data_IF_908513856965
#
_entry.id   IF_908513856965
#
_cell.length_a   1.000
_cell.length_b   1.000
_cell.length_c   1.000
_cell.angle_alpha   90.00
_cell.angle_beta   90.00
_cell.angle_gamma   90.00
#
_symmetry.space_group_name_H-M   'P 1'
#
loop_
_entity.id
_entity.type
_entity.pdbx_description
1 polymer ?
#
# COMPACT_ATOMS: atom_id res chain seq x y z
N UNK A 1 24.20 -7.58 32.14
CA UNK A 1 23.47 -8.17 31.42
C UNK A 1 22.43 -7.65 30.90
N UNK A 2 22.01 -6.40 31.01
CA UNK A 2 20.76 -6.04 30.61
C UNK A 2 19.47 -6.92 29.86
N UNK A 3 18.65 -7.44 30.72
CA UNK A 3 17.80 -8.21 29.65
C UNK A 3 17.07 -7.71 28.54
N UNK A 4 17.29 -7.95 27.29
CA UNK A 4 16.68 -7.87 26.26
C UNK A 4 15.20 -7.51 26.27
N UNK A 5 14.63 -6.39 26.83
CA UNK A 5 12.82 -6.66 27.22
C UNK A 5 12.54 -6.20 25.96
N UNK A 6 11.95 -7.89 25.28
CA UNK A 6 11.15 -7.57 23.74
C UNK A 6 10.43 -6.52 23.74
N UNK A 7 10.31 -5.31 22.70
CA UNK A 7 9.75 -4.38 22.25
C UNK A 7 8.17 -4.77 22.38
N UNK A 8 7.24 -4.20 23.20
CA UNK A 8 6.27 -5.04 23.35
C UNK A 8 4.99 -4.39 22.17
N UNK A 9 4.79 -5.15 21.45
CA UNK A 9 3.76 -5.27 20.29
C UNK A 9 2.48 -4.57 20.39
N UNK A 10 2.41 -3.75 19.49
CA UNK A 10 0.72 -3.20 19.38
C UNK A 10 -0.37 -3.59 19.31
N UNK A 11 -0.45 -4.03 20.26
CA UNK A 11 -1.92 -5.15 20.45
C UNK A 11 -2.98 -4.46 19.91
N UNK A 12 -3.04 -2.81 20.10
CA UNK A 12 -4.48 -2.59 20.32
C UNK A 12 -4.56 -2.48 18.41
N UNK A 13 -3.63 -2.31 18.57
CA UNK A 13 -3.42 -1.57 16.30
C UNK A 13 -3.67 -2.85 15.53
N UNK A 14 -2.94 -4.18 15.96
CA UNK A 14 -2.91 -5.34 15.20
C UNK A 14 -4.52 -5.73 15.58
N UNK A 15 -5.12 -5.76 16.53
CA UNK A 15 -6.78 -6.36 16.60
C UNK A 15 -7.27 -5.59 15.55
N UNK A 16 -7.61 -3.91 16.02
CA UNK A 16 -8.25 -3.09 14.53
C UNK A 16 -7.94 -3.59 13.46
N UNK A 17 -6.69 -3.71 12.90
CA UNK A 17 -6.52 -3.97 11.28
C UNK A 17 -6.87 -5.44 11.27
N UNK A 18 -6.92 -6.50 11.87
CA UNK A 18 -7.31 -7.28 11.91
C UNK A 18 -8.45 -7.88 11.62
N UNK A 19 -9.35 -6.89 12.53
CA UNK A 19 -10.76 -7.00 12.36
C UNK A 19 -10.88 -6.30 11.03
N UNK A 20 -10.37 -5.99 10.35
CA UNK A 20 -10.66 -5.26 8.42
C UNK A 20 -10.46 -6.80 7.51
N UNK A 21 -9.48 -7.83 8.31
CA UNK A 21 -9.67 -9.25 7.25
C UNK A 21 -10.52 -9.82 7.96
N UNK A 22 -10.93 -9.72 9.52
CA UNK A 22 -12.44 -10.34 9.77
C UNK A 22 -13.83 -10.20 8.71
N UNK A 23 -13.56 -8.84 8.52
CA UNK A 23 -15.02 -8.29 7.48
C UNK A 23 -14.83 -8.54 6.33
N UNK A 24 -13.61 -8.90 5.48
CA UNK A 24 -13.37 -9.58 4.67
C UNK A 24 -13.84 -10.87 4.33
N UNK A 25 -13.61 -11.70 5.05
CA UNK A 25 -13.66 -13.12 5.69
C UNK A 25 -15.57 -12.83 5.61
N UNK A 26 -16.17 -12.29 6.32
CA UNK A 26 -17.65 -12.32 6.87
C UNK A 26 -18.13 -11.79 5.23
N UNK A 27 -17.73 -10.97 4.42
CA UNK A 27 -18.43 -10.43 3.27
C UNK A 27 -18.22 -11.55 2.25
N UNK A 28 -16.94 -12.57 2.32
CA UNK A 28 -16.89 -13.19 1.40
C UNK A 28 -17.93 -14.59 1.65
N UNK A 29 -17.90 -14.67 3.14
CA UNK A 29 -18.71 -15.92 3.39
C UNK A 29 -20.29 -15.56 2.61
N UNK A 30 -20.52 -14.75 3.08
CA UNK A 30 -21.77 -14.04 2.49
C UNK A 30 -22.65 -14.20 1.28
N UNK A 31 -21.15 -13.81 0.23
CA UNK A 31 -21.65 -13.46 -1.25
C UNK A 31 -21.37 -15.20 -1.79
N UNK A 32 -20.53 -16.08 -1.29
CA UNK A 32 -19.98 -16.99 -1.52
C UNK A 32 -20.31 -17.98 -2.62
N UNK A 33 -22.05 -18.04 -2.05
CA UNK A 33 -23.11 -18.80 -3.03
C UNK A 33 -23.57 -18.17 -4.25
N UNK A 34 -23.09 -17.21 -4.78
CA UNK A 34 -23.75 -16.47 -5.27
C UNK A 34 -22.33 -16.07 -6.26
N UNK A 35 -20.93 -16.62 -6.39
CA UNK A 35 -19.84 -16.01 -7.15
C UNK A 35 -19.87 -17.53 -7.86
N UNK A 36 -19.26 -16.78 -9.20
CA UNK A 36 -19.23 -18.19 -9.99
C UNK A 36 -17.83 -18.68 -9.66
N UNK A 37 -17.87 -20.05 -10.43
CA UNK A 37 -16.62 -20.94 -9.73
C UNK A 37 -15.09 -20.41 -10.55
N UNK A 38 -14.92 -19.79 -11.35
CA UNK A 38 -14.05 -18.77 -11.93
C UNK A 38 -14.44 -17.07 -11.69
N UNK A 39 -13.57 -16.87 -11.09
CA UNK A 39 -13.66 -15.27 -10.76
C UNK A 39 -12.67 -14.38 -11.72
N UNK A 40 -12.98 -13.61 -12.37
CA UNK A 40 -12.08 -12.64 -12.76
C UNK A 40 -11.07 -11.46 -11.49
N UNK A 41 -10.06 -11.59 -11.62
CA UNK A 41 -8.58 -11.29 -10.82
C UNK A 41 -7.82 -10.17 -11.35
N UNK A 42 -7.66 -9.97 -12.71
CA UNK A 42 -7.13 -9.26 -12.89
C UNK A 42 -7.28 -8.00 -14.60
N UNK A 43 -7.28 -6.86 -14.42
CA UNK A 43 -7.49 -5.93 -15.48
C UNK A 43 -6.74 -5.40 -16.50
N UNK A 44 -6.58 -5.27 -17.31
CA UNK A 44 -5.21 -5.00 -17.99
C UNK A 44 -5.43 -3.33 -18.17
N UNK A 45 -4.39 -2.72 -18.70
CA UNK A 45 -4.15 -0.95 -18.70
C UNK A 45 -6.07 0.13 -18.68
N UNK A 46 -6.78 -0.77 -20.12
CA UNK A 46 -7.88 -0.06 -20.37
C UNK A 46 -8.69 -0.54 -19.12
N UNK A 47 -8.71 -1.46 -18.09
CA UNK A 47 -9.48 -1.76 -17.10
C UNK A 47 -10.12 -2.94 -17.74
N UNK A 48 -9.98 -3.98 -18.86
CA UNK A 48 -10.18 -4.53 -19.23
C UNK A 48 -9.96 -6.06 -18.29
N UNK A 49 -10.96 -7.23 -18.08
CA UNK A 49 -10.85 -8.52 -17.51
C UNK A 49 -9.62 -8.91 -18.46
N UNK A 50 -8.61 -9.56 -17.99
CA UNK A 50 -7.39 -10.15 -18.56
C UNK A 50 -7.18 -11.58 -18.01
N UNK A 51 -7.36 -11.70 -16.79
CA UNK A 51 -7.10 -12.69 -16.01
C UNK A 51 -8.55 -13.04 -14.65
N UNK A 52 -7.97 -14.62 -14.47
CA UNK A 52 -9.15 -14.73 -13.58
C UNK A 52 -8.20 -16.12 -12.48
N UNK A 53 -9.51 -16.37 -11.59
CA UNK A 53 -8.62 -17.63 -10.82
C UNK A 53 -9.57 -18.18 -10.07
N UNK A 54 -9.71 -19.30 -9.71
CA UNK A 54 -10.61 -20.45 -8.95
C UNK A 54 -11.17 -19.24 -7.92
N UNK A 55 -12.60 -19.35 -7.71
CA UNK A 55 -13.35 -18.74 -6.41
C UNK A 55 -12.75 -19.12 -5.47
N UNK A 56 -11.92 -19.96 -4.99
CA UNK A 56 -11.65 -20.50 -3.43
C UNK A 56 -10.45 -19.48 -3.04
N UNK A 57 -10.21 -20.01 -4.69
CA UNK A 57 -8.16 -18.83 -4.63
C UNK A 57 -8.78 -17.81 -4.52
N UNK A 58 -9.20 -16.97 -4.50
CA UNK A 58 -10.13 -15.67 -5.00
C UNK A 58 -10.46 -14.99 -2.88
N UNK A 59 -11.42 -15.38 -2.79
CA UNK A 59 -12.29 -15.81 -1.76
C UNK A 59 -11.51 -16.40 -0.54
N UNK A 60 -10.74 -17.06 -0.61
CA UNK A 60 -10.01 -17.70 0.61
C UNK A 60 -8.43 -17.61 1.06
N UNK A 61 -7.84 -18.10 0.16
CA UNK A 61 -6.52 -18.20 -0.19
C UNK A 61 -5.83 -16.41 -0.22
N UNK A 62 -6.31 -15.93 -0.97
CA UNK A 62 -5.84 -14.70 -0.81
C UNK A 62 -5.86 -13.74 -0.01
N UNK A 63 -7.19 -13.46 0.99
CA UNK A 63 -7.17 -12.53 1.67
C UNK A 63 -6.24 -13.32 3.22
N UNK A 64 -6.29 -14.76 3.12
CA UNK A 64 -5.61 -15.58 4.46
C UNK A 64 -4.26 -14.87 4.32
N UNK A 65 -3.59 -15.21 2.80
CA UNK A 65 -2.11 -15.21 2.69
C UNK A 65 -2.03 -13.16 3.17
N UNK A 66 -2.65 -12.43 2.41
CA UNK A 66 -2.61 -11.14 2.58
C UNK A 66 -3.05 -10.81 4.46
N UNK A 67 -3.78 -11.48 5.00
CA UNK A 67 -3.35 -11.79 6.76
C UNK A 67 -2.64 -12.18 7.01
N UNK A 68 -1.80 -13.14 7.11
CA UNK A 68 -0.53 -13.53 7.28
C UNK A 68 0.52 -12.58 6.59
N UNK A 69 0.64 -12.09 5.68
CA UNK A 69 1.57 -10.98 5.57
C UNK A 69 1.42 -9.48 6.57
N UNK A 70 -0.17 -9.31 6.38
CA UNK A 70 -0.28 -7.86 7.43
C UNK A 70 0.29 -8.09 8.87
N UNK A 71 0.24 -9.65 9.58
CA UNK A 71 0.31 -9.94 11.02
C UNK A 71 2.03 -10.03 10.88
N UNK A 72 2.24 -10.73 9.68
CA UNK A 72 4.01 -10.70 10.01
C UNK A 72 5.06 -9.22 10.04
N UNK A 73 4.24 -8.61 9.12
CA UNK A 73 4.60 -7.06 8.85
C UNK A 73 4.53 -6.13 10.47
N UNK A 74 3.45 -6.31 10.95
CA UNK A 74 3.03 -5.85 12.25
C UNK A 74 4.09 -5.87 13.40
N UNK A 75 4.66 -7.40 13.74
CA UNK A 75 5.20 -7.86 14.83
C UNK A 75 6.55 -7.82 14.32
N UNK A 76 6.86 -7.60 13.00
CA UNK A 76 8.21 -7.36 12.58
C UNK A 76 8.49 -6.05 13.37
N UNK A 77 7.99 -5.07 13.02
CA UNK A 77 7.98 -3.09 12.63
C UNK A 77 8.41 -3.04 14.70
N UNK A 78 7.14 -3.82 15.06
CA UNK A 78 7.46 -3.61 16.66
C UNK A 78 8.48 -4.30 17.19
N UNK A 79 8.82 -5.21 16.50
CA UNK A 79 10.36 -6.04 17.09
C UNK A 79 10.99 -5.32 16.92
N UNK A 80 11.28 -4.94 15.88
CA UNK A 80 12.34 -3.99 15.37
C UNK A 80 12.27 -2.33 16.45
N UNK A 81 10.96 -1.67 16.77
CA UNK A 81 10.81 -1.01 17.38
C UNK A 81 10.59 0.09 16.57
N UNK A 82 10.35 -0.16 15.43
CA UNK A 82 9.89 0.89 14.51
C UNK A 82 8.47 1.07 14.25
N UNK A 83 7.36 0.40 14.74
CA UNK A 83 6.47 -0.02 14.12
C UNK A 83 5.34 1.26 14.48
N UNK A 84 6.32 2.20 15.59
CA UNK A 84 5.60 3.67 16.04
C UNK A 84 5.86 4.63 15.14
N UNK A 85 6.79 4.70 13.77
CA UNK A 85 7.20 5.47 13.59
C UNK A 85 5.82 6.28 12.10
N UNK A 86 6.04 7.41 12.71
CA UNK A 86 4.33 7.33 11.67
C UNK A 86 3.96 6.81 10.42
N UNK A 87 4.90 6.84 9.78
CA UNK A 87 5.07 6.23 8.56
C UNK A 87 4.59 4.58 8.76
N UNK A 88 5.30 3.92 9.27
CA UNK A 88 4.74 2.76 9.48
C UNK A 88 3.39 2.51 10.13
N UNK A 89 3.02 3.45 10.80
CA UNK A 89 1.79 3.43 11.53
C UNK A 89 0.55 3.45 10.94
N UNK A 90 1.13 4.62 9.77
CA UNK A 90 -0.30 4.60 8.88
C UNK A 90 -0.13 3.41 7.73
N UNK A 91 0.84 2.28 7.52
CA UNK A 91 1.39 1.76 6.35
C UNK A 91 0.39 0.65 7.05
N UNK A 92 0.60 0.40 8.32
CA UNK A 92 -0.31 -1.03 9.54
C UNK A 92 -1.68 -0.41 8.76
N UNK A 93 -2.32 0.59 8.67
CA UNK A 93 -3.83 0.73 8.78
C UNK A 93 -4.53 0.75 6.81
N UNK A 94 -3.25 1.49 6.11
CA UNK A 94 -3.36 1.54 4.56
C UNK A 94 -3.24 -0.38 4.21
N UNK A 95 -2.75 -0.88 4.44
CA UNK A 95 -2.94 -2.12 3.98
C UNK A 95 -3.79 -3.13 4.29
N UNK A 96 -4.43 -2.99 5.12
CA UNK A 96 -5.59 -4.02 5.38
C UNK A 96 -7.08 -3.12 5.01
N UNK A 97 -6.65 -1.58 4.56
CA UNK A 97 -8.10 -1.20 4.22
C UNK A 97 -7.63 -1.19 2.71
N UNK A 98 -6.98 -0.99 1.90
CA UNK A 98 -6.60 -1.44 0.32
C UNK A 98 -6.97 -2.87 0.53
N UNK A 99 -6.80 -4.30 0.93
CA UNK A 99 -7.24 -5.48 0.62
C UNK A 99 -8.82 -5.51 0.82
N UNK A 100 -9.48 -4.73 1.46
CA UNK A 100 -10.52 -4.22 2.34
C UNK A 100 -11.49 -3.87 0.60
N UNK A 101 -10.95 -2.87 0.12
CA UNK A 101 -11.45 -2.11 -1.22
C UNK A 101 -10.92 -2.57 -2.30
N UNK A 102 -10.33 -3.61 -2.48
CA UNK A 102 -9.71 -4.53 -3.55
C UNK A 102 -10.98 -5.85 -3.52
N UNK A 103 -11.11 -6.58 -2.29
CA UNK A 103 -12.22 -7.51 -1.98
C UNK A 103 -13.05 -7.63 -2.36
N UNK A 104 -13.80 -6.16 -1.75
CA UNK A 104 -14.86 -5.30 -1.65
C UNK A 104 -15.44 -5.72 -3.84
N UNK A 105 -14.10 -4.61 -4.34
CA UNK A 105 -14.41 -4.44 -5.85
C UNK A 105 -14.49 -5.82 -6.48
N UNK A 106 -13.89 -6.59 -6.14
CA UNK A 106 -13.49 -8.10 -6.95
C UNK A 106 -14.60 -8.85 -6.50
N UNK A 107 -15.53 -8.73 -5.48
CA UNK A 107 -16.71 -9.13 -5.15
C UNK A 107 -17.73 -8.42 -6.26
N UNK A 108 -17.83 -7.37 -5.96
CA UNK A 108 -19.16 -6.73 -6.62
C UNK A 108 -18.79 -7.07 -8.36
N UNK A 109 -17.64 -6.90 -8.99
CA UNK A 109 -17.46 -7.50 -10.81
C UNK A 109 -18.16 -8.49 -10.97
N UNK A 110 -17.29 -10.05 -9.87
CA UNK A 110 -18.01 -11.07 -10.03
C UNK A 110 -19.47 -11.63 -9.95
N UNK A 111 -20.68 -10.29 -9.36
CA UNK A 111 -21.70 -10.76 -8.91
C UNK A 111 -22.55 -10.20 -10.16
N UNK A 112 -21.86 -9.26 -11.07
CA UNK A 112 -22.28 -8.67 -12.43
C UNK A 112 -22.66 -7.09 -12.09
N UNK A 113 -21.56 -6.51 -11.39
CA UNK A 113 -21.77 -5.04 -11.25
C UNK A 113 -20.63 -4.66 -11.77
N UNK A 114 -20.86 -3.33 -12.58
CA UNK A 114 -19.90 -2.61 -13.37
C UNK A 114 -18.87 -1.99 -12.44
N UNK A 115 -17.62 -1.74 -12.75
CA UNK A 115 -17.06 -0.82 -12.19
C UNK A 115 -15.84 -0.52 -12.97
N UNK A 116 -14.98 0.89 -12.97
CA UNK A 116 -13.86 1.47 -13.74
C UNK A 116 -12.84 0.99 -13.15
N UNK A 117 -12.18 -0.47 -13.04
CA UNK A 117 -10.98 -0.67 -12.38
C UNK A 117 -9.52 0.26 -12.58
N UNK A 118 -9.77 0.58 -13.86
CA UNK A 118 -8.75 1.62 -13.92
C UNK A 118 -8.94 2.77 -13.40
N UNK A 119 -10.02 3.49 -13.14
CA UNK A 119 -10.40 4.31 -11.82
C UNK A 119 -10.09 4.21 -10.61
N UNK A 120 -10.93 3.32 -10.32
CA UNK A 120 -10.20 2.27 -9.01
C UNK A 120 -8.51 2.01 -8.54
N UNK A 121 -8.05 1.66 -9.15
CA UNK A 121 -6.61 1.38 -8.91
C UNK A 121 -5.43 2.49 -8.79
N UNK A 122 -5.71 3.25 -9.96
CA UNK A 122 -4.84 4.43 -10.05
C UNK A 122 -5.67 5.88 -9.25
N UNK A 123 -6.44 5.43 -8.59
CA UNK A 123 -7.48 6.61 -7.76
C UNK A 123 -6.82 6.26 -6.20
N UNK A 124 -7.01 4.91 -6.11
CA UNK A 124 -5.88 4.34 -4.97
C UNK A 124 -4.07 4.51 -4.85
N UNK A 125 -3.78 4.36 -5.80
CA UNK A 125 -2.58 4.41 -5.81
C UNK A 125 -2.03 5.97 -5.53
N UNK A 126 -2.91 6.80 -6.27
CA UNK A 126 -2.74 8.19 -5.80
C UNK A 126 -2.99 8.87 -4.70
N UNK A 127 -4.29 8.08 -3.94
CA UNK A 127 -4.50 8.68 -2.42
C UNK A 127 -3.11 8.14 -1.65
N UNK A 128 -2.80 6.55 -2.04
CA UNK A 128 -2.03 6.06 -1.65
C UNK A 128 -0.27 6.46 -1.44
N UNK A 129 -0.08 6.76 -2.63
CA UNK A 129 1.33 8.15 -2.39
C UNK A 129 0.88 8.83 -1.91
N UNK A 130 0.15 10.13 -2.02
CA UNK A 130 -0.10 11.20 -0.85
C UNK A 130 -0.13 11.36 0.49
N UNK A 131 -1.12 10.37 1.23
CA UNK A 131 -0.57 9.67 2.10
C UNK A 131 0.51 9.12 2.54
N UNK A 132 1.06 8.47 1.93
CA UNK A 132 2.84 8.28 2.14
C UNK A 132 3.84 9.38 2.03
N UNK A 133 3.88 10.13 1.11
CA UNK A 133 4.40 11.64 1.13
C UNK A 133 4.13 12.53 2.56
N UNK A 134 2.85 12.36 2.87
CA UNK A 134 2.49 13.57 4.33
C UNK A 134 3.30 12.85 5.08
N UNK A 135 3.26 11.36 5.28
CA UNK A 135 4.08 11.27 6.19
C UNK A 135 5.78 10.77 6.32
N UNK A 136 5.85 11.20 5.24
CA UNK A 136 7.87 10.66 4.98
C UNK A 136 8.59 11.73 6.16
N UNK A 137 8.25 13.22 5.73
CA UNK A 137 8.88 14.34 6.88
C UNK A 137 8.14 14.37 8.34
N UNK A 138 7.77 13.52 8.11
CA UNK A 138 7.47 13.26 9.70
C UNK A 138 8.24 12.67 10.80
N UNK A 139 8.54 11.77 10.01
CA UNK A 139 9.57 10.61 11.25
C UNK A 139 10.89 11.52 11.74
N UNK A 140 11.07 11.30 12.73
CA UNK A 140 11.79 12.00 13.78
C UNK A 140 13.56 11.37 13.62
N UNK A 141 14.28 12.73 13.35
CA UNK A 141 15.64 12.24 12.57
C UNK A 141 16.39 13.29 13.47
N UNK A 142 17.56 12.66 14.25
CA UNK A 142 18.43 13.44 15.03
C UNK A 142 18.68 14.69 14.07
N UNK A 143 18.83 15.85 13.81
CA UNK A 143 19.56 16.47 13.30
C UNK A 143 20.73 17.38 12.62
N UNK A 144 21.41 17.19 14.11
CA UNK A 144 22.79 17.16 13.87
C UNK A 144 23.39 15.93 12.73
N UNK A 145 22.73 14.51 13.22
CA UNK A 145 23.91 13.44 12.56
C UNK A 145 23.25 13.00 11.03
N UNK A 146 22.22 13.18 11.00
CA UNK A 146 20.86 12.77 9.78
C UNK A 146 20.68 13.75 8.81
N UNK A 147 21.03 14.81 9.00
CA UNK A 147 20.74 15.92 7.74
C UNK A 147 20.40 15.57 6.59
N UNK A 148 20.75 14.76 6.00
CA UNK A 148 21.15 14.41 4.22
C UNK A 148 19.81 13.26 4.24
N UNK A 149 19.73 12.63 5.33
CA UNK A 149 18.24 11.36 5.22
C UNK A 149 17.29 12.28 5.63
N UNK A 150 17.04 13.76 6.32
CA UNK A 150 16.00 14.95 6.60
C UNK A 150 15.42 15.34 5.12
N UNK A 151 16.77 15.72 4.24
CA UNK A 151 16.40 16.21 3.29
C UNK A 151 15.74 15.45 2.23
N UNK A 152 16.26 14.11 2.26
CA UNK A 152 16.05 12.96 1.27
C UNK A 152 14.17 12.63 1.75
N UNK A 153 14.12 12.45 2.86
CA UNK A 153 12.90 12.24 3.16
C UNK A 153 11.67 13.54 3.10
N UNK A 154 12.05 14.34 2.99
CA UNK A 154 11.16 15.73 2.89
C UNK A 154 11.14 15.86 1.53
N UNK A 155 11.94 16.04 0.52
CA UNK A 155 11.90 15.91 -0.84
C UNK A 155 11.17 14.67 -1.47
N UNK A 156 11.45 13.47 -0.49
CA UNK A 156 10.97 12.42 -1.39
C UNK A 156 9.28 12.48 -0.56
N UNK A 157 9.30 13.14 0.16
CA UNK A 157 7.70 13.49 0.51
C UNK A 157 7.06 14.32 0.01
N UNK A 158 7.34 15.29 -0.89
CA UNK A 158 6.65 15.58 -1.95
C UNK A 158 7.15 15.42 -3.17
N UNK A 159 7.72 14.81 -3.47
CA UNK A 159 7.51 13.97 -4.73
C UNK A 159 6.46 12.86 -4.81
N UNK A 160 6.12 11.95 -3.65
CA UNK A 160 5.16 11.19 -3.60
C UNK A 160 3.34 12.21 -3.81
N UNK A 161 3.60 13.17 -3.03
CA UNK A 161 2.32 14.07 -2.79
C UNK A 161 2.48 14.91 -4.29
N UNK A 162 3.39 15.38 -5.13
CA UNK A 162 2.91 15.74 -6.43
C UNK A 162 2.58 14.50 -7.14
N UNK A 163 3.53 13.47 -7.50
CA UNK A 163 2.92 12.13 -8.03
C UNK A 163 1.71 11.78 -7.63
N UNK A 164 1.24 11.77 -6.54
CA UNK A 164 0.00 11.27 -6.27
C UNK A 164 -0.80 12.31 -6.73
N UNK A 165 -0.96 13.66 -6.99
CA UNK A 165 -1.45 14.62 -7.63
C UNK A 165 -1.62 14.43 -8.48
N UNK A 166 -0.52 14.29 -10.26
CA UNK A 166 -0.40 13.87 -10.91
C UNK A 166 -1.24 12.95 -11.70
N UNK A 167 -1.34 11.69 -10.88
CA UNK A 167 -2.30 10.63 -11.28
C UNK A 167 -3.11 10.40 -10.84
N UNK A 168 -3.83 11.89 -9.85
CA UNK A 168 -5.78 11.89 -9.93
C UNK A 168 -5.64 12.78 -10.89
N UNK A 169 -4.82 13.95 -11.52
CA UNK A 169 -5.34 14.60 -12.71
C UNK A 169 -5.11 13.26 -13.70
N UNK A 170 -4.35 12.82 -13.92
CA UNK A 170 -4.36 12.15 -15.35
C UNK A 170 -5.48 10.80 -15.56
N UNK A 171 -6.02 10.44 -14.21
CA UNK A 171 -7.69 9.65 -14.73
C UNK A 171 -8.54 10.52 -15.27
N UNK A 172 -8.42 12.16 -16.14
CA UNK A 172 -9.24 12.84 -16.97
C UNK A 172 -8.60 12.26 -18.65
N UNK A 173 -7.92 11.96 -18.16
CA UNK A 173 -7.04 11.84 -19.24
C UNK A 173 -7.14 10.22 -20.22
N UNK A 174 -6.60 9.48 -20.76
CA UNK A 174 -6.66 8.03 -21.45
C UNK A 174 -5.67 7.37 -20.76
N UNK A 175 -5.72 6.13 -20.58
CA UNK A 175 -4.80 5.27 -20.00
C UNK A 175 -3.56 5.38 -20.13
N UNK A 176 -2.91 5.47 -21.61
CA UNK A 176 -1.68 5.95 -21.82
C UNK A 176 -1.34 7.04 -21.32
N UNK A 177 -1.89 8.30 -20.69
CA UNK A 177 -1.62 9.24 -19.71
C UNK A 177 -0.61 8.64 -18.61
N UNK A 178 -2.28 8.01 -17.46
CA UNK A 178 -1.81 7.61 -16.68
C UNK A 178 -0.68 6.91 -16.00
N UNK A 179 -0.22 5.55 -17.20
CA UNK A 179 0.85 4.42 -17.32
C UNK A 179 2.09 5.84 -17.68
N UNK A 180 1.73 6.73 -18.04
CA UNK A 180 3.22 7.86 -18.50
C UNK A 180 3.88 8.48 -17.22
N UNK A 181 2.60 8.94 -16.65
CA UNK A 181 2.48 9.50 -15.85
C UNK A 181 3.17 8.38 -14.39
N UNK A 182 2.68 7.31 -14.42
CA UNK A 182 3.27 6.91 -13.26
C UNK A 182 4.88 5.99 -13.68
N UNK A 183 5.20 6.08 -15.08
CA UNK A 183 6.44 5.59 -15.58
C UNK A 183 7.44 6.50 -14.61
N UNK A 184 7.19 7.97 -15.35
CA UNK A 184 8.09 8.94 -15.10
C UNK A 184 8.18 9.43 -13.37
N UNK A 185 6.69 9.58 -12.61
CA UNK A 185 6.75 9.00 -10.86
C UNK A 185 8.03 8.35 -10.37
N UNK A 186 7.41 6.74 -10.88
CA UNK A 186 8.87 5.86 -10.38
C UNK A 186 10.26 5.88 -11.04
N UNK A 187 9.88 6.73 -12.12
CA UNK A 187 11.73 6.81 -12.33
C UNK A 187 12.34 8.03 -11.88
N UNK A 188 11.45 8.83 -11.33
CA UNK A 188 11.98 10.04 -10.57
C UNK A 188 11.85 9.91 -8.94
N UNK A 189 10.89 8.68 -8.43
CA UNK A 189 11.65 8.43 -7.49
C UNK A 189 12.74 7.05 -7.10
N UNK A 190 13.00 6.53 -8.13
CA UNK A 190 14.31 5.49 -8.28
C UNK A 190 15.52 6.89 -8.42
N UNK A 191 15.55 7.68 -9.32
CA UNK A 191 16.24 8.32 -9.31
C UNK A 191 16.52 9.40 -7.60
N UNK A 192 16.03 9.48 -7.16
CA UNK A 192 15.92 10.67 -6.09
C UNK A 192 16.53 9.96 -5.33
N UNK A 193 15.97 8.70 -4.66
CA UNK A 193 16.80 7.69 -3.93
C UNK A 193 18.31 7.33 -3.87
N UNK A 194 18.36 6.90 -5.50
CA UNK A 194 19.72 6.75 -5.87
C UNK A 194 20.97 8.13 -5.72
N UNK A 195 20.33 9.47 -5.66
CA UNK A 195 20.87 10.17 -5.55
C UNK A 195 21.44 10.09 -4.01
N UNK A 196 20.39 10.35 -2.93
CA UNK A 196 20.33 10.69 -1.86
C UNK A 196 21.07 9.07 -1.18
N UNK A 197 21.04 8.26 -1.77
CA UNK A 197 22.44 7.09 -1.38
C UNK A 197 23.64 7.51 -1.25
N UNK A 198 23.51 8.01 -2.71
CA UNK A 198 25.15 8.33 -3.27
C UNK A 198 25.59 9.50 -2.32
N UNK A 199 24.54 10.70 -1.95
CA UNK A 199 25.51 11.80 -1.12
C UNK A 199 25.42 11.09 0.30
N UNK A 200 25.10 10.43 0.78
CA UNK A 200 25.05 9.39 2.10
C UNK A 200 26.41 8.57 1.86
N UNK A 201 26.97 8.06 0.96
CA UNK A 201 28.19 7.12 0.59
C UNK A 201 29.16 8.14 0.61
N UNK A 202 29.28 9.47 -0.38
CA UNK A 202 30.45 10.27 -0.02
C UNK A 202 30.57 10.98 0.92
N UNK A 203 29.57 11.11 2.08
CA UNK A 203 30.06 11.80 3.25
C UNK A 203 30.39 11.03 4.11
N UNK A 204 30.06 9.71 4.01
CA UNK A 204 30.75 8.47 5.05
C UNK A 204 31.88 8.65 4.88
N UNK A 205 32.58 8.44 3.76
CA UNK A 205 34.41 8.43 3.16
C UNK A 205 34.83 9.56 3.50
#
# INVERSE_FOLDING_TARGET
MEGNKMKKIDIKTLFATSGIFLLIALLTIYYYGALPDTMVTHFGVNGEPNGSMAKYMVTILTPLLFFCVHLFICVLYDVKGIGKTPVIRVFKWLFPLLALIIQVSLLWYNLGGELDYRRLVIGLLAIGYMVIGNYLPKEELDSKTNEIERKGRKQSGYLFIIGGLLLLVSLLGSPTLSILVLILFGTSVITLSLYYFYRRYKTAS
#
